data_IF_334684378794
#
_entry.id   IF_334684378794
#
_cell.length_a   1.000
_cell.length_b   1.000
_cell.length_c   1.000
_cell.angle_alpha   90.00
_cell.angle_beta   90.00
_cell.angle_gamma   90.00
#
_symmetry.space_group_name_H-M   'P 1'
#
loop_
_entity.id
_entity.type
_entity.pdbx_description
1 polymer ?
#
# COMPACT_ATOMS: atom_id res chain seq x y z
N UNK A 1 16.36 9.58 1.35
CA UNK A 1 16.32 8.70 1.63
C UNK A 1 17.21 7.25 1.12
N UNK A 2 18.32 6.69 0.69
CA UNK A 2 18.91 5.60 0.08
C UNK A 2 18.07 4.25 0.08
N UNK A 3 16.71 4.31 -1.02
CA UNK A 3 16.15 3.23 -0.96
C UNK A 3 16.83 1.99 -1.87
N UNK A 4 17.77 2.34 -2.08
CA UNK A 4 18.11 1.26 -3.76
C UNK A 4 18.46 -0.24 -2.86
N UNK A 5 18.65 -0.42 -1.32
CA UNK A 5 18.89 -1.82 -1.65
C UNK A 5 18.15 -2.55 -1.06
N UNK A 6 16.35 -1.98 -0.37
CA UNK A 6 15.31 -2.36 -0.18
C UNK A 6 14.68 -3.05 -1.59
N UNK A 7 15.01 -1.63 -2.55
CA UNK A 7 14.31 -1.86 -3.66
C UNK A 7 15.06 -3.51 -4.48
N UNK A 8 16.34 -3.53 -4.17
CA UNK A 8 17.04 -4.60 -4.91
C UNK A 8 16.24 -6.09 -4.52
N UNK A 9 16.25 -5.78 -3.10
CA UNK A 9 15.87 -7.31 -2.16
C UNK A 9 14.14 -7.52 -2.62
N UNK A 10 13.51 -6.44 -3.20
CA UNK A 10 12.02 -6.23 -3.42
C UNK A 10 12.17 -7.14 -4.67
N UNK A 11 12.89 -6.76 -5.74
CA UNK A 11 12.96 -6.77 -7.18
C UNK A 11 13.56 -8.48 -7.12
N UNK A 12 14.19 -8.62 -6.71
CA UNK A 12 14.59 -9.82 -6.72
C UNK A 12 14.33 -11.11 -5.84
N UNK A 13 13.48 -10.90 -4.91
CA UNK A 13 12.71 -12.06 -4.42
C UNK A 13 11.32 -12.25 -5.22
N UNK A 14 11.31 -13.40 -6.18
CA UNK A 14 10.25 -13.16 -6.85
C UNK A 14 9.37 -14.97 -6.77
N UNK A 15 9.44 -15.11 -5.43
CA UNK A 15 8.90 -15.97 -4.66
C UNK A 15 7.80 -15.49 -3.40
N UNK A 16 6.48 -15.90 -3.68
CA UNK A 16 5.24 -14.87 -2.23
C UNK A 16 5.97 -15.49 -1.44
N UNK A 17 6.59 -16.51 -0.68
CA UNK A 17 6.81 -16.88 0.45
C UNK A 17 7.80 -16.69 1.16
N UNK A 18 9.09 -16.42 0.44
CA UNK A 18 10.37 -15.56 0.72
C UNK A 18 9.88 -14.06 1.03
N UNK A 19 9.00 -13.70 -0.17
CA UNK A 19 8.70 -12.16 0.40
C UNK A 19 8.03 -12.02 1.35
N UNK A 20 7.13 -12.63 2.11
CA UNK A 20 6.45 -12.35 3.13
C UNK A 20 7.34 -12.94 4.19
N UNK A 21 8.22 -13.64 4.50
CA UNK A 21 9.69 -13.70 5.48
C UNK A 21 10.16 -12.73 5.69
N UNK A 22 10.72 -11.96 4.23
CA UNK A 22 11.59 -11.21 4.35
C UNK A 22 10.82 -10.17 4.54
N UNK A 23 9.40 -9.83 4.77
CA UNK A 23 9.02 -8.39 4.76
C UNK A 23 8.48 -8.21 6.62
N UNK A 24 8.46 -9.78 6.99
CA UNK A 24 8.35 -9.93 8.26
C UNK A 24 9.55 -9.80 9.14
N UNK A 25 10.70 -10.00 8.46
CA UNK A 25 12.51 -9.85 8.85
C UNK A 25 12.49 -7.92 9.18
N UNK A 26 11.98 -7.91 8.57
CA UNK A 26 13.00 -6.49 8.22
C UNK A 26 11.70 -5.15 8.89
N UNK A 27 10.76 -5.63 8.68
CA UNK A 27 9.65 -4.60 9.40
C UNK A 27 8.53 -5.49 10.53
N UNK A 28 8.58 -4.32 12.09
CA UNK A 28 7.40 -5.09 12.81
C UNK A 28 5.93 -5.04 12.52
N UNK A 29 5.19 -5.71 13.33
CA UNK A 29 4.20 -6.22 13.31
C UNK A 29 3.10 -4.51 13.44
N UNK A 30 3.37 -3.62 13.36
CA UNK A 30 2.97 -2.30 14.14
C UNK A 30 3.35 -1.43 12.33
N UNK A 31 4.24 -1.79 12.17
CA UNK A 31 4.99 -1.08 10.93
C UNK A 31 4.06 -2.02 9.48
N UNK A 32 4.17 -3.00 9.43
CA UNK A 32 3.76 -3.86 8.33
C UNK A 32 1.97 -3.70 8.50
N UNK A 33 1.08 -3.58 9.83
CA UNK A 33 -0.33 -2.52 9.83
C UNK A 33 -0.25 -1.41 9.61
N UNK A 34 0.59 -0.62 9.35
CA UNK A 34 0.17 0.83 8.62
C UNK A 34 0.69 1.02 7.34
N UNK A 35 1.78 -0.17 6.74
CA UNK A 35 1.71 -0.32 5.49
C UNK A 35 0.38 -1.00 4.82
N UNK A 36 -0.32 -1.57 5.63
CA UNK A 36 -1.70 -2.75 4.82
C UNK A 36 -2.45 -1.25 4.95
N UNK A 37 -2.70 -0.76 5.83
CA UNK A 37 -4.09 0.68 6.03
C UNK A 37 -3.39 1.60 5.01
N UNK A 38 -2.34 1.74 4.62
CA UNK A 38 -1.73 3.09 3.53
C UNK A 38 -2.20 2.46 2.05
N UNK A 39 -2.06 0.66 1.90
CA UNK A 39 -2.64 0.03 0.54
C UNK A 39 -4.04 0.53 0.43
N UNK A 40 -4.73 0.25 1.34
CA UNK A 40 -6.22 0.14 1.41
C UNK A 40 -6.69 1.98 1.07
N UNK A 41 -5.95 2.49 1.91
CA UNK A 41 -6.09 4.10 1.50
C UNK A 41 -6.08 4.19 0.07
N UNK A 42 -5.19 3.80 -0.67
CA UNK A 42 -4.84 3.98 -2.00
C UNK A 42 -5.69 3.45 -3.01
N UNK A 43 -6.85 2.11 -2.55
CA UNK A 43 -7.43 1.52 -2.83
C UNK A 43 -8.45 2.19 -2.80
N UNK A 44 -9.13 2.45 -1.75
CA UNK A 44 -10.26 3.05 -1.67
C UNK A 44 -10.29 4.42 -2.26
N UNK A 45 -9.09 5.41 -2.23
CA UNK A 45 -8.62 6.61 -3.33
C UNK A 45 -9.22 6.53 -5.16
N UNK A 46 -8.42 5.06 -5.50
CA UNK A 46 -8.74 4.78 -6.68
C UNK A 46 -10.06 4.79 -6.79
N UNK A 47 -10.73 4.32 -5.91
CA UNK A 47 -12.64 3.78 -6.36
C UNK A 47 -13.22 5.09 -5.85
N UNK A 48 -12.40 6.25 -5.80
CA UNK A 48 -13.39 7.85 -5.38
C UNK A 48 -14.15 8.08 -4.23
N UNK A 49 -13.54 7.39 -3.60
CA UNK A 49 -14.65 7.40 -1.69
C UNK A 49 -13.65 8.67 -1.17
N UNK A 50 -14.35 9.50 -0.53
CA UNK A 50 -14.22 10.32 -0.02
C UNK A 50 -13.44 10.45 1.43
N UNK A 51 -12.77 11.28 1.61
CA UNK A 51 -11.56 10.73 2.42
C UNK A 51 -12.08 10.21 4.16
N UNK A 52 -12.96 11.17 4.36
CA UNK A 52 -13.66 11.32 5.63
C UNK A 52 -14.55 9.42 5.85
N UNK A 53 -14.83 9.03 4.63
CA UNK A 53 -15.71 7.76 4.20
C UNK A 53 -14.48 6.59 4.69
N UNK A 54 -13.30 6.87 4.39
CA UNK A 54 -11.97 6.16 4.34
C UNK A 54 -11.02 6.32 5.35
N UNK A 55 -11.48 7.28 6.37
CA UNK A 55 -11.12 7.48 7.51
C UNK A 55 -11.82 6.44 8.53
N UNK A 56 -13.32 6.80 8.08
CA UNK A 56 -14.12 6.15 9.40
C UNK A 56 -14.35 4.42 8.79
N UNK A 57 -13.89 4.03 7.48
CA UNK A 57 -13.66 2.34 7.20
C UNK A 57 -12.32 1.88 8.02
N UNK A 58 -11.31 2.31 7.90
CA UNK A 58 -10.28 1.98 8.49
C UNK A 58 -10.01 2.36 9.41
N UNK A 59 -10.46 2.92 10.45
CA UNK A 59 -10.51 3.31 11.89
C UNK A 59 -9.21 4.04 11.90
N UNK A 60 -8.76 5.22 11.02
CA UNK A 60 -7.80 6.16 10.78
C UNK A 60 -7.86 7.35 11.47
N UNK A 61 -7.24 8.17 11.67
CA UNK A 61 -7.27 9.83 11.35
C UNK A 61 -7.16 10.15 10.28
N UNK A 62 -8.56 11.27 10.21
CA UNK A 62 -8.46 12.56 8.57
C UNK A 62 -7.05 13.08 7.89
N UNK A 63 -6.41 12.77 9.18
CA UNK A 63 -4.95 13.30 8.82
C UNK A 63 -3.98 12.11 8.31
N UNK A 64 -3.82 11.13 8.58
CA UNK A 64 -3.61 9.86 7.72
C UNK A 64 -4.71 10.04 5.89
N UNK A 65 -5.73 9.28 5.97
CA UNK A 65 -6.09 9.67 4.92
C UNK A 65 -5.36 10.59 3.97
N UNK A 66 -5.49 11.99 4.67
CA UNK A 66 -5.16 13.40 3.76
C UNK A 66 -3.51 13.37 3.24
N UNK A 67 -2.88 12.92 4.01
CA UNK A 67 -1.19 12.41 3.77
C UNK A 67 -1.12 11.36 2.77
N UNK A 68 -2.28 10.35 2.55
CA UNK A 68 -2.35 9.21 1.34
C UNK A 68 -2.75 9.90 0.25
N UNK A 69 -3.74 11.17 0.31
CA UNK A 69 -4.69 11.66 -0.68
C UNK A 69 -3.47 12.49 -1.72
N UNK A 70 -2.74 13.01 -0.29
CA UNK A 70 -1.70 13.83 -1.33
C UNK A 70 -0.37 13.15 -2.35
N UNK A 71 0.11 11.95 -1.36
CA UNK A 71 0.72 11.11 -2.26
C UNK A 71 0.50 10.66 -3.41
N UNK A 72 -0.83 10.13 -3.69
CA UNK A 72 -1.60 9.50 -4.60
C UNK A 72 -1.69 10.65 -5.78
N UNK A 73 -2.05 12.19 -5.53
CA UNK A 73 -1.98 12.69 -6.66
C UNK A 73 -0.70 13.00 -6.98
N UNK A 74 0.56 13.29 -6.21
CA UNK A 74 2.26 13.75 -6.36
C UNK A 74 2.62 12.45 -7.45
N UNK A 75 2.08 10.93 -6.83
CA UNK A 75 3.20 10.44 -7.28
C UNK A 75 3.53 10.31 -8.54
N UNK A 76 3.85 9.54 -9.60
CA UNK A 76 3.67 9.30 -11.30
C UNK A 76 3.07 7.87 -10.81
N UNK A 77 3.83 7.12 -10.69
CA UNK A 77 3.38 5.52 -9.99
C UNK A 77 1.71 5.10 -10.06
N UNK A 78 1.11 6.20 -9.39
CA UNK A 78 -0.53 6.19 -9.76
C UNK A 78 -0.98 6.35 -10.85
N UNK A 79 -0.20 7.02 -11.67
CA UNK A 79 -0.79 7.66 -13.48
C UNK A 79 -0.41 6.79 -14.22
N UNK A 80 0.88 5.82 -13.84
CA UNK A 80 1.31 4.80 -15.18
C UNK A 80 0.28 3.75 -15.09
N UNK A 81 0.01 3.28 -16.29
CA UNK A 81 -0.69 2.00 -16.33
C UNK A 81 0.29 0.63 -16.40
N UNK A 82 0.66 0.13 -14.93
CA UNK A 82 1.07 -0.96 -15.10
C UNK A 82 0.35 -2.19 -14.09
N UNK A 83 0.90 -3.05 -14.37
CA UNK A 83 0.54 -4.34 -13.82
C UNK A 83 0.42 -4.56 -12.05
N UNK A 84 1.45 -3.52 -11.51
CA UNK A 84 1.30 -3.09 -9.90
C UNK A 84 0.48 -2.35 -9.62
N UNK A 85 -0.28 -1.38 -10.58
CA UNK A 85 -1.15 -0.87 -10.18
C UNK A 85 -2.71 -1.46 -10.89
N UNK A 86 -2.50 -1.95 -11.54
CA UNK A 86 -3.79 -3.18 -11.44
C UNK A 86 -3.96 -4.34 -10.29
N UNK A 87 -3.04 -4.82 -10.01
CA UNK A 87 -3.30 -5.38 -8.87
C UNK A 87 -3.51 -4.64 -7.61
N UNK A 88 -3.02 -3.87 -7.39
CA UNK A 88 -3.17 -2.57 -6.51
C UNK A 88 -4.65 -2.09 -6.34
N UNK A 89 -5.21 -2.60 -7.62
CA UNK A 89 -6.95 -1.59 -7.48
C UNK A 89 -7.88 -2.82 -7.67
N UNK A 90 -6.68 -4.17 -7.48
CA UNK A 90 -8.02 -4.97 -7.69
C UNK A 90 -8.35 -5.48 -6.11
N UNK A 91 -9.89 -5.96 -6.13
CA UNK A 91 -10.60 -5.95 -4.38
C UNK A 91 -10.18 -7.33 -3.93
N UNK A 92 -9.02 -8.35 -5.07
CA UNK A 92 -9.18 -9.44 -4.32
C UNK A 92 -8.11 -9.90 -2.68
N UNK A 93 -8.03 -8.82 -2.36
CA UNK A 93 -6.44 -9.29 -1.36
C UNK A 93 -7.48 -9.41 0.06
N UNK A 94 -8.49 -8.96 0.04
CA UNK A 94 -9.10 -9.66 1.32
C UNK A 94 -10.14 -10.75 1.20
N UNK A 95 -9.72 -11.46 0.68
CA UNK A 95 -10.48 -12.95 0.61
C UNK A 95 -9.24 -13.83 0.81
N UNK A 96 -8.16 -13.77 1.44
CA UNK A 96 -7.16 -14.83 1.86
C UNK A 96 -7.60 -15.11 2.92
N UNK A 97 -8.43 -15.31 3.72
CA UNK A 97 -8.61 -16.02 5.47
C UNK A 97 -8.73 -17.31 4.93
#
# INVERSE_FOLDING_TARGET
>A
MNTNLLAKLLVNTNDLNNMKLLLKAIFTSKELKEFDNRLKIFQLLMQGQKHREISENLNVGIATVTRGSLAFEKEEIFKMKTNIIDILRSKKFDNDK
#
